data_IF_931915162198
#
_entry.id   IF_931915162198
#
_cell.length_a   1.000
_cell.length_b   1.000
_cell.length_c   1.000
_cell.angle_alpha   90.00
_cell.angle_beta   90.00
_cell.angle_gamma   90.00
#
_symmetry.space_group_name_H-M   'P 1'
#
loop_
_entity.id
_entity.type
_entity.pdbx_description
1 polymer ?
#
# COMPACT_ATOMS: atom_id res chain seq x y z
N UNK A 1 -38.63 -3.26 34.36
CA UNK A 1 -38.85 -1.82 33.69
C UNK A 1 -38.40 -3.06 32.00
N UNK A 2 -38.67 -3.67 31.51
CA UNK A 2 -37.84 -4.32 30.19
C UNK A 2 -37.79 -3.27 29.36
N UNK A 3 -36.83 -3.00 28.62
CA UNK A 3 -36.85 -2.08 26.87
C UNK A 3 -36.62 -3.22 26.56
N UNK A 4 -37.19 -3.07 25.23
CA UNK A 4 -37.34 -4.03 23.91
C UNK A 4 -36.42 -2.85 23.16
N UNK A 5 -35.94 -3.31 22.16
CA UNK A 5 -35.01 -2.79 20.90
C UNK A 5 -35.63 -3.09 19.87
N UNK A 6 -36.29 -3.06 19.01
CA UNK A 6 -36.99 -3.24 17.69
C UNK A 6 -35.81 -2.70 16.83
N UNK A 7 -34.97 -3.69 16.27
CA UNK A 7 -34.46 -3.34 14.91
C UNK A 7 -34.68 -3.16 13.70
N UNK A 8 -34.71 -2.23 13.03
CA UNK A 8 -35.96 -1.77 11.61
C UNK A 8 -34.87 -2.15 10.60
N UNK A 9 -35.13 -3.05 9.69
CA UNK A 9 -34.22 -3.14 8.65
C UNK A 9 -34.95 -2.41 7.70
N UNK A 10 -34.94 -1.30 6.82
CA UNK A 10 -35.38 -1.13 5.86
C UNK A 10 -35.47 -1.45 4.53
N UNK A 11 -34.86 -2.90 4.22
CA UNK A 11 -35.30 -3.32 3.04
C UNK A 11 -36.55 -4.07 2.60
N UNK A 12 -37.30 -4.01 3.45
CA UNK A 12 -38.66 -4.76 3.64
C UNK A 12 -40.12 -4.11 3.29
N UNK A 13 -40.09 -3.01 2.52
CA UNK A 13 -40.99 -2.12 2.75
C UNK A 13 -42.05 -2.06 1.61
N UNK A 14 -41.42 -2.73 0.19
CA UNK A 14 -42.06 -3.12 -0.97
C UNK A 14 -42.82 -4.27 -1.26
N UNK A 15 -42.81 -5.21 -0.59
CA UNK A 15 -43.83 -6.82 -0.68
C UNK A 15 -44.71 -6.33 0.07
N UNK A 16 -44.83 -6.38 1.63
CA UNK A 16 -46.17 -6.11 2.07
C UNK A 16 -47.42 -5.25 1.95
N UNK A 17 -47.39 -4.31 1.33
CA UNK A 17 -48.45 -3.94 0.18
C UNK A 17 -49.07 -4.29 -1.23
N UNK A 18 -48.89 -5.68 -1.43
CA UNK A 18 -49.47 -6.54 -2.38
C UNK A 18 -50.21 -7.29 -1.32
N UNK A 19 -50.70 -7.33 -0.36
CA UNK A 19 -51.92 -8.56 0.52
C UNK A 19 -52.84 -7.88 0.80
N UNK A 20 -53.26 -6.75 0.86
CA UNK A 20 -54.19 -6.40 1.67
C UNK A 20 -55.61 -6.16 -0.12
N UNK A 21 -55.35 -6.93 -1.17
CA UNK A 21 -56.37 -6.78 -2.17
C UNK A 21 -57.02 -8.13 -2.06
N UNK A 22 -56.82 -9.37 -1.90
CA UNK A 22 -57.28 -10.73 -2.31
C UNK A 22 -58.25 -11.19 -1.15
N UNK A 23 -59.65 -11.70 -1.45
CA UNK A 23 -60.32 -12.20 -0.41
C UNK A 23 -59.97 -13.75 -0.71
N UNK A 24 -60.22 -14.76 0.96
CA UNK A 24 -58.95 -16.14 0.93
C UNK A 24 -59.23 -17.03 -0.39
N UNK A 25 -58.61 -17.79 -1.00
CA UNK A 25 -59.07 -18.43 -2.51
C UNK A 25 -59.81 -19.75 -1.24
N UNK A 26 -60.44 -20.11 -2.98
CA UNK A 26 -61.27 -21.36 -2.48
C UNK A 26 -60.42 -22.54 -2.90
N UNK A 27 -60.68 -23.65 -2.49
CA UNK A 27 -59.88 -24.85 -2.61
C UNK A 27 -58.65 -25.60 -4.10
N UNK A 28 -59.80 -25.21 -4.98
CA UNK A 28 -58.91 -24.94 -6.02
C UNK A 28 -58.26 -24.53 -6.44
N UNK A 29 -57.99 -22.96 -5.64
CA UNK A 29 -57.19 -22.39 -6.09
C UNK A 29 -55.56 -22.59 -5.39
N UNK A 30 -55.66 -23.39 -4.49
CA UNK A 30 -54.36 -23.61 -3.70
C UNK A 30 -53.54 -24.44 -4.30
N UNK A 31 -53.83 -25.25 -5.30
CA UNK A 31 -53.21 -26.11 -6.00
C UNK A 31 -52.17 -25.75 -6.93
N UNK A 32 -52.74 -24.64 -7.37
CA UNK A 32 -52.19 -23.89 -8.59
C UNK A 32 -51.20 -23.07 -8.03
N UNK A 33 -51.26 -22.42 -6.66
CA UNK A 33 -50.59 -21.90 -6.01
C UNK A 33 -49.12 -22.77 -5.79
N UNK A 34 -49.79 -24.02 -5.15
CA UNK A 34 -48.36 -24.75 -4.62
C UNK A 34 -47.17 -25.41 -5.78
N UNK A 35 -48.23 -25.21 -6.61
CA UNK A 35 -47.05 -25.58 -8.30
C UNK A 35 -46.38 -24.69 -8.46
N UNK A 36 -47.21 -23.29 -8.59
CA UNK A 36 -45.83 -22.01 -8.79
C UNK A 36 -44.76 -22.10 -8.11
N UNK A 37 -44.84 -22.52 -6.64
CA UNK A 37 -43.34 -22.40 -5.39
C UNK A 37 -42.73 -23.77 -5.72
N UNK A 38 -42.90 -24.56 -6.13
CA UNK A 38 -42.65 -26.04 -6.16
C UNK A 38 -41.35 -26.21 -7.79
N UNK A 39 -42.21 -25.27 -9.11
CA UNK A 39 -40.30 -24.71 -9.92
C UNK A 39 -39.40 -24.46 -9.12
N UNK A 40 -38.78 -25.50 -8.25
CA UNK A 40 -37.01 -25.60 -8.19
C UNK A 40 -36.81 -23.88 -9.13
N UNK A 41 -36.25 -22.85 -8.23
CA UNK A 41 -35.67 -21.87 -9.50
C UNK A 41 -34.73 -22.41 -10.49
N UNK A 42 -34.66 -22.79 -11.74
CA UNK A 42 -33.88 -22.69 -12.49
C UNK A 42 -33.34 -21.57 -12.67
N UNK A 43 -32.39 -20.61 -11.78
CA UNK A 43 -31.23 -20.17 -12.13
C UNK A 43 -30.13 -21.27 -11.05
N UNK A 44 -29.69 -22.28 -12.35
CA UNK A 44 -28.41 -22.87 -12.57
C UNK A 44 -27.68 -21.37 -12.71
N UNK A 45 -27.04 -21.41 -11.26
CA UNK A 45 -25.66 -20.42 -11.50
C UNK A 45 -24.73 -21.20 -12.11
N UNK A 46 -25.00 -20.97 -13.57
CA UNK A 46 -23.90 -21.57 -14.63
C UNK A 46 -22.76 -20.51 -13.54
N UNK A 47 -21.62 -21.61 -12.46
CA UNK A 47 -20.17 -21.38 -12.23
C UNK A 47 -19.69 -20.45 -14.14
N UNK A 48 -19.44 -19.76 -13.78
CA UNK A 48 -18.33 -18.80 -14.71
C UNK A 48 -17.48 -19.28 -14.70
N UNK A 49 -17.01 -20.39 -15.23
CA UNK A 49 -15.73 -20.82 -14.86
C UNK A 49 -14.69 -19.86 -15.81
N UNK A 50 -14.02 -19.25 -14.55
CA UNK A 50 -13.15 -18.08 -15.16
C UNK A 50 -11.93 -18.80 -15.47
N UNK A 51 -11.87 -19.70 -16.38
CA UNK A 51 -10.21 -19.95 -16.84
C UNK A 51 -9.44 -18.59 -17.19
N UNK A 52 -8.72 -17.76 -16.85
CA UNK A 52 -7.53 -17.33 -17.15
C UNK A 52 -6.39 -17.68 -18.18
N UNK A 53 -6.36 -16.88 -19.20
CA UNK A 53 -4.95 -17.18 -20.30
C UNK A 53 -4.35 -15.83 -20.19
N UNK A 54 -2.71 -15.77 -19.75
CA UNK A 54 -2.11 -14.34 -20.34
C UNK A 54 -0.91 -14.61 -20.37
N UNK A 55 -0.49 -14.05 -21.03
CA UNK A 55 1.04 -14.06 -21.59
C UNK A 55 1.93 -12.52 -21.50
N UNK A 56 3.13 -12.58 -20.72
CA UNK A 56 3.76 -11.48 -20.56
C UNK A 56 5.35 -11.72 -20.26
N UNK A 57 6.23 -11.00 -20.77
CA UNK A 57 7.51 -11.00 -20.94
C UNK A 57 7.49 -11.17 -19.29
N UNK A 58 8.96 -11.87 -18.72
CA UNK A 58 9.54 -12.42 -17.77
C UNK A 58 10.21 -11.14 -17.47
N UNK A 59 10.84 -10.02 -17.75
CA UNK A 59 11.31 -8.97 -17.50
C UNK A 59 9.66 -7.59 -16.72
N UNK A 60 9.20 -7.80 -17.38
CA UNK A 60 7.51 -7.54 -16.94
C UNK A 60 6.72 -7.95 -15.94
N UNK A 61 6.72 -9.10 -15.59
CA UNK A 61 6.01 -9.73 -14.84
C UNK A 61 7.22 -9.76 -13.39
N UNK A 62 8.63 -9.88 -13.67
CA UNK A 62 9.75 -9.88 -12.51
C UNK A 62 9.32 -8.15 -11.40
N UNK A 63 9.31 -7.32 -12.72
CA UNK A 63 9.22 -5.79 -11.92
C UNK A 63 8.22 -5.97 -11.64
N UNK A 64 6.67 -6.24 -12.13
CA UNK A 64 5.37 -5.88 -11.49
C UNK A 64 5.21 -6.52 -9.79
N UNK A 65 5.55 -8.01 -10.27
CA UNK A 65 5.52 -8.82 -9.15
C UNK A 65 6.53 -8.30 -7.77
N UNK A 66 7.74 -7.72 -8.10
CA UNK A 66 8.84 -7.09 -7.32
C UNK A 66 8.19 -6.20 -6.26
N UNK A 67 7.39 -5.37 -7.20
CA UNK A 67 7.05 -3.78 -6.85
C UNK A 67 5.17 -4.37 -5.68
N UNK A 68 4.98 -5.37 -6.32
CA UNK A 68 3.39 -5.94 -5.53
C UNK A 68 3.94 -6.58 -4.34
N UNK A 69 4.83 -7.32 -4.16
CA UNK A 69 5.39 -7.87 -3.15
C UNK A 69 5.61 -7.34 -1.57
N UNK A 70 5.93 -5.60 -1.89
CA UNK A 70 6.23 -4.47 -1.34
C UNK A 70 4.93 -4.47 -0.22
N UNK A 71 3.51 -4.82 -0.19
CA UNK A 71 2.70 -4.87 0.40
C UNK A 71 2.10 -6.14 0.73
N UNK A 72 2.75 -7.37 0.47
CA UNK A 72 2.81 -8.28 1.40
C UNK A 72 3.09 -8.54 2.60
N UNK A 73 1.86 -9.12 3.55
CA UNK A 73 2.16 -9.37 4.65
C UNK A 73 3.27 -10.49 5.02
N UNK A 74 4.47 -9.84 6.64
CA UNK A 74 5.41 -11.34 6.79
C UNK A 74 4.61 -11.94 7.54
N UNK A 75 4.00 -11.41 8.10
CA UNK A 75 2.82 -12.46 8.81
C UNK A 75 1.28 -12.14 8.34
N UNK A 76 0.27 -12.88 8.87
CA UNK A 76 -1.17 -12.86 8.93
C UNK A 76 -1.66 -13.48 9.21
N UNK A 77 -3.16 -13.39 9.51
CA UNK A 77 -4.07 -14.38 10.19
C UNK A 77 -5.14 -14.31 8.71
N UNK A 78 -5.16 -14.03 8.00
CA UNK A 78 -5.73 -13.88 6.56
C UNK A 78 -5.17 -14.47 5.31
N UNK A 79 -5.21 -15.51 5.18
CA UNK A 79 -4.45 -16.70 3.89
C UNK A 79 -4.16 -16.24 2.63
N UNK A 80 -5.39 -15.12 1.92
CA UNK A 80 -5.83 -14.76 1.13
C UNK A 80 -4.92 -13.42 0.88
N UNK A 81 -3.98 -12.71 2.13
CA UNK A 81 -3.38 -11.19 1.86
C UNK A 81 -2.20 -11.83 1.54
N UNK A 82 -1.51 -13.35 1.68
CA UNK A 82 -0.24 -13.68 1.42
C UNK A 82 -0.36 -13.37 0.02
N UNK A 83 -1.13 -13.66 -0.54
CA UNK A 83 -1.62 -13.66 -2.20
C UNK A 83 -1.09 -12.28 -3.35
N UNK A 84 -1.11 -12.44 -4.00
CA UNK A 84 -0.83 -11.51 -5.60
C UNK A 84 -2.38 -12.04 -5.85
N UNK A 85 -3.50 -10.86 -6.16
CA UNK A 85 -4.29 -10.53 -7.15
C UNK A 85 -3.77 -10.65 -8.25
N UNK A 86 -3.91 -11.96 -9.57
CA UNK A 86 -4.21 -11.10 -11.28
C UNK A 86 -5.41 -11.21 -11.20
N UNK A 87 -6.05 -9.50 -12.13
CA UNK A 87 -6.97 -9.36 -12.67
C UNK A 87 -6.94 -8.72 -14.02
N UNK A 88 -7.38 -9.74 -15.09
CA UNK A 88 -7.19 -9.44 -15.98
C UNK A 88 -8.91 -9.75 -17.48
N UNK A 89 -10.04 -9.15 -16.05
CA UNK A 89 -11.31 -9.10 -16.67
C UNK A 89 -11.27 -7.83 -17.24
N UNK A 90 -10.87 -7.19 -17.17
CA UNK A 90 -10.64 -6.14 -18.05
C UNK A 90 -10.13 -6.27 -19.67
N UNK A 91 -9.28 -4.81 -19.89
CA UNK A 91 -8.09 -4.94 -21.10
C UNK A 91 -7.18 -4.67 -20.41
N UNK A 92 -6.73 -4.74 -19.41
CA UNK A 92 -5.27 -4.87 -18.65
C UNK A 92 -5.53 -5.70 -17.47
N UNK A 93 -4.06 -6.34 -17.74
CA UNK A 93 -3.90 -7.44 -16.91
C UNK A 93 -3.51 -6.46 -15.04
N UNK A 94 -4.16 -6.34 -14.21
CA UNK A 94 -3.78 -5.59 -13.03
C UNK A 94 -3.23 -6.99 -11.96
N UNK A 95 -1.81 -6.53 -11.03
CA UNK A 95 -1.57 -7.31 -9.87
C UNK A 95 -2.31 -6.66 -8.56
N UNK A 96 -2.27 -6.78 -7.37
CA UNK A 96 -3.13 -6.18 -6.41
C UNK A 96 -2.22 -7.13 -5.00
N UNK A 97 -1.80 -6.39 -4.40
CA UNK A 97 -1.48 -6.61 -2.84
C UNK A 97 -1.98 -5.71 -1.93
N UNK A 98 -2.34 -5.94 -0.58
CA UNK A 98 -2.96 -5.53 0.09
C UNK A 98 -2.66 -6.09 1.41
N UNK A 99 -2.18 -5.26 2.99
CA UNK A 99 -1.80 -5.89 3.80
C UNK A 99 -3.18 -5.14 5.12
N UNK A 100 -3.93 -4.88 4.74
CA UNK A 100 -5.12 -4.18 5.28
C UNK A 100 -4.55 -2.37 5.54
N UNK A 101 -3.42 -2.06 5.71
CA UNK A 101 -2.84 -0.58 6.23
C UNK A 101 -1.74 0.33 4.85
N UNK A 102 -1.32 -0.63 4.10
CA UNK A 102 -0.70 -0.63 2.45
C UNK A 102 -1.22 -1.55 1.44
N UNK A 103 -1.84 -0.86 0.15
CA UNK A 103 -2.11 -1.79 -0.82
C UNK A 103 -1.07 -1.05 -1.73
N UNK A 104 -1.10 -2.25 -2.86
CA UNK A 104 -0.09 -1.75 -3.73
C UNK A 104 -0.99 -2.75 -5.11
N UNK A 105 -1.26 -1.50 -6.26
CA UNK A 105 -1.79 -2.47 -7.82
C UNK A 105 -1.32 -1.41 -8.84
N UNK A 106 -0.38 -2.51 -9.76
CA UNK A 106 0.56 -1.96 -10.59
C UNK A 106 -0.29 -3.03 -12.10
N UNK A 107 -0.16 -2.10 -13.17
CA UNK A 107 -0.54 -2.93 -14.51
C UNK A 107 0.63 -3.33 -15.01
N UNK A 108 0.49 -4.75 -15.30
CA UNK A 108 1.50 -5.33 -15.85
C UNK A 108 0.94 -5.26 -17.97
N UNK A 109 2.41 -5.48 -18.67
CA UNK A 109 2.09 -5.16 -19.90
C UNK A 109 2.15 -6.82 -20.50
N UNK A 110 1.44 -7.01 -21.37
CA UNK A 110 0.86 -8.73 -21.62
C UNK A 110 -0.15 -8.57 -22.49
N UNK A 111 -0.56 -9.60 -22.62
CA UNK A 111 -1.70 -10.05 -23.62
C UNK A 111 -2.91 -10.93 -22.88
N UNK A 112 -3.59 -10.62 -23.02
CA UNK A 112 -5.12 -11.10 -22.60
C UNK A 112 -5.46 -12.44 -23.62
N UNK A 113 -5.21 -13.91 -23.32
CA UNK A 113 -5.97 -14.60 -24.14
C UNK A 113 -7.34 -14.93 -23.63
N UNK A 114 -7.99 -15.49 -22.11
CA UNK A 114 -8.88 -15.43 -21.74
C UNK A 114 -9.22 -14.57 -20.30
N UNK A 115 -9.97 -13.99 -20.09
CA UNK A 115 -10.15 -13.06 -19.07
C UNK A 115 -11.02 -13.71 -17.73
N UNK A 116 -10.23 -13.83 -16.64
CA UNK A 116 -10.44 -14.34 -15.68
C UNK A 116 -9.58 -13.49 -14.37
N UNK A 117 -9.97 -14.25 -13.05
CA UNK A 117 -8.52 -13.71 -12.33
C UNK A 117 -8.40 -14.52 -11.10
N UNK A 118 -7.21 -14.26 -10.51
CA UNK A 118 -6.77 -15.59 -9.51
C UNK A 118 -5.50 -14.82 -8.46
N UNK A 119 -6.09 -15.48 -7.30
CA UNK A 119 -5.01 -15.38 -6.30
C UNK A 119 -3.74 -16.71 -6.25
N UNK A 120 -2.69 -15.96 -6.32
CA UNK A 120 -1.52 -16.77 -6.10
C UNK A 120 -0.45 -16.11 -4.90
N UNK A 121 0.14 -17.26 -4.15
CA UNK A 121 1.11 -17.27 -3.04
C UNK A 121 1.98 -16.37 -3.71
N UNK A 122 2.06 -15.03 -3.44
CA UNK A 122 3.22 -13.71 -3.84
C UNK A 122 4.61 -14.52 -3.82
N UNK A 123 5.31 -14.58 -2.30
CA UNK A 123 6.22 -15.31 -2.81
C UNK A 123 6.90 -16.48 -3.38
N UNK A 124 6.06 -17.53 -3.79
CA UNK A 124 5.84 -18.86 -4.61
C UNK A 124 6.16 -18.25 -6.14
N UNK A 125 5.07 -17.39 -6.50
CA UNK A 125 5.39 -16.85 -7.48
C UNK A 125 6.38 -15.95 -8.17
N UNK A 126 6.72 -15.26 -6.97
CA UNK A 126 7.46 -14.46 -7.64
C UNK A 126 9.31 -15.44 -7.52
N UNK A 127 9.68 -16.38 -6.82
CA UNK A 127 10.62 -17.30 -6.71
C UNK A 127 10.43 -18.10 -8.20
N UNK A 128 9.26 -18.53 -8.82
CA UNK A 128 9.13 -18.97 -9.66
C UNK A 128 9.63 -17.82 -10.97
N UNK A 129 9.23 -16.95 -11.07
CA UNK A 129 9.10 -15.98 -12.35
C UNK A 129 10.62 -15.95 -11.87
N UNK A 130 11.10 -14.96 -11.48
CA UNK A 130 12.86 -15.00 -10.77
C UNK A 130 13.51 -15.61 -11.84
N UNK A 131 13.43 -17.11 -11.62
CA UNK A 131 14.42 -18.25 -11.52
C UNK A 131 13.82 -18.81 -13.60
N UNK A 132 13.00 -18.55 -14.28
CA UNK A 132 12.22 -18.66 -15.41
C UNK A 132 13.18 -18.07 -16.00
N UNK A 133 13.65 -18.59 -17.84
CA UNK A 133 14.22 -17.75 -18.52
C UNK A 133 14.14 -16.53 -18.89
N UNK A 134 14.86 -15.64 -20.27
CA UNK A 134 14.19 -14.21 -20.20
C UNK A 134 13.67 -14.97 -21.56
N UNK A 135 12.56 -15.14 -21.48
CA UNK A 135 11.57 -15.48 -22.54
C UNK A 135 9.41 -14.64 -22.31
N UNK A 136 8.63 -15.07 -22.95
CA UNK A 136 7.33 -15.21 -22.59
C UNK A 136 7.03 -15.89 -22.08
N UNK A 137 6.06 -15.73 -20.51
CA UNK A 137 5.43 -16.46 -19.91
C UNK A 137 4.30 -16.37 -19.95
N UNK A 138 3.35 -17.64 -20.10
CA UNK A 138 2.18 -17.62 -20.39
C UNK A 138 1.71 -18.55 -18.69
N UNK A 139 0.64 -17.69 -18.23
CA UNK A 139 -0.20 -18.38 -16.79
C UNK A 139 -1.21 -18.62 -17.40
N UNK A 140 -1.88 -19.85 -16.85
CA UNK A 140 -3.16 -20.60 -16.93
C UNK A 140 -3.39 -20.48 -15.94
N UNK A 141 -4.68 -21.00 -15.82
CA UNK A 141 -5.72 -21.19 -14.55
C UNK A 141 -6.71 -22.14 -14.79
N UNK A 142 -7.22 -22.96 -14.05
CA UNK A 142 -8.55 -23.85 -14.38
C UNK A 142 -9.40 -23.58 -13.33
N UNK A 143 -9.94 -24.72 -13.30
CA UNK A 143 -11.28 -24.15 -12.66
C UNK A 143 -11.17 -24.64 -11.26
N UNK A 144 -10.82 -25.15 -10.93
CA UNK A 144 -9.97 -24.67 -9.10
C UNK A 144 -8.70 -24.04 -8.53
N UNK A 145 -8.80 -22.64 -9.90
CA UNK A 145 -7.71 -21.83 -9.78
C UNK A 145 -6.49 -22.29 -9.26
N UNK A 146 -6.11 -23.18 -9.64
CA UNK A 146 -4.53 -24.02 -9.93
C UNK A 146 -4.23 -23.20 -11.01
N UNK A 147 -3.31 -22.35 -10.90
CA UNK A 147 -2.26 -22.04 -12.03
C UNK A 147 -1.35 -22.69 -12.89
N UNK A 148 -1.11 -23.17 -13.80
CA UNK A 148 0.13 -23.49 -14.75
C UNK A 148 1.10 -22.09 -15.12
N UNK A 149 2.47 -22.25 -14.91
CA UNK A 149 2.98 -20.95 -15.22
C UNK A 149 4.27 -21.72 -16.58
N UNK A 150 4.08 -21.53 -17.90
CA UNK A 150 5.21 -21.83 -18.63
C UNK A 150 6.25 -20.89 -19.05
N UNK A 151 7.28 -21.34 -19.00
CA UNK A 151 8.08 -20.52 -20.14
C UNK A 151 9.48 -21.79 -20.86
N UNK A 152 9.15 -21.29 -21.87
CA UNK A 152 9.72 -22.62 -22.62
C UNK A 152 9.92 -23.83 -22.65
N UNK A 153 10.76 -24.69 -22.11
CA UNK A 153 10.30 -25.92 -21.73
C UNK A 153 10.00 -25.86 -19.97
N UNK A 154 10.21 -25.00 -19.12
CA UNK A 154 9.80 -25.42 -17.83
C UNK A 154 8.08 -24.91 -17.54
N UNK A 155 7.73 -25.91 -16.52
CA UNK A 155 6.40 -25.80 -16.24
C UNK A 155 6.59 -25.77 -15.05
N UNK A 156 5.60 -25.22 -14.40
CA UNK A 156 5.17 -25.09 -12.68
C UNK A 156 3.72 -24.99 -12.83
N UNK A 157 3.37 -25.82 -11.32
CA UNK A 157 1.74 -25.86 -10.83
C UNK A 157 1.58 -25.53 -9.78
N UNK A 158 1.06 -24.01 -9.31
CA UNK A 158 0.83 -23.80 -8.20
C UNK A 158 -0.64 -23.66 -7.78
N UNK A 159 -1.13 -24.26 -6.38
CA UNK A 159 -2.57 -23.95 -6.09
C UNK A 159 -2.36 -22.39 -6.00
N UNK A 160 -4.37 -22.27 -6.50
CA UNK A 160 -4.76 -20.60 -6.77
C UNK A 160 -5.79 -20.75 -5.58
N UNK A 161 -5.96 -19.79 -5.18
CA UNK A 161 -7.54 -19.33 -4.42
C UNK A 161 -8.10 -18.10 -5.60
N UNK A 162 -9.72 -18.59 -5.26
CA UNK A 162 -10.78 -17.62 -6.20
C UNK A 162 -10.31 -16.17 -5.48
N UNK A 163 -10.09 -15.50 -6.60
CA UNK A 163 -10.04 -13.97 -6.13
C UNK A 163 -10.87 -13.29 -5.47
N UNK A 164 -12.24 -13.48 -6.12
CA UNK A 164 -13.64 -13.03 -5.43
C UNK A 164 -13.26 -12.80 -4.08
N UNK A 165 -12.54 -13.59 -2.71
CA UNK A 165 -12.57 -13.04 -1.68
C UNK A 165 -11.21 -11.82 -1.12
N UNK A 166 -10.60 -11.26 -2.02
CA UNK A 166 -9.58 -10.92 -2.25
C UNK A 166 -10.11 -9.48 -1.57
N UNK A 167 -9.25 -9.08 -0.87
CA UNK A 167 -9.81 -7.35 -0.06
C UNK A 167 -9.33 -6.10 -1.30
N UNK A 168 -9.89 -5.72 -1.86
CA UNK A 168 -9.63 -4.60 -2.79
C UNK A 168 -9.25 -2.85 -2.01
N UNK A 169 -8.66 -2.72 -2.82
CA UNK A 169 -7.86 -1.44 -1.99
C UNK A 169 -9.34 -0.23 -2.12
N UNK A 170 -9.17 0.62 -1.02
CA UNK A 170 -9.95 1.60 -0.83
C UNK A 170 -9.99 2.45 -2.30
N UNK A 171 -10.88 3.17 -2.51
CA UNK A 171 -11.54 4.27 -3.86
C UNK A 171 -11.20 5.28 -3.33
N UNK A 172 -9.91 6.33 -3.53
CA UNK A 172 -9.34 7.07 -3.44
C UNK A 172 -9.76 8.13 -4.44
N UNK A 173 -10.36 9.50 -4.08
CA UNK A 173 -11.04 10.66 -4.76
C UNK A 173 -9.34 11.33 -5.03
N UNK A 174 -9.53 11.48 -6.91
CA UNK A 174 -8.48 12.11 -7.57
C UNK A 174 -8.13 13.34 -7.72
N UNK A 175 -8.76 14.37 -6.49
CA UNK A 175 -8.87 15.57 -6.72
C UNK A 175 -7.26 16.30 -7.08
N UNK A 176 -7.28 17.28 -6.50
CA UNK A 176 -5.65 18.20 -6.70
C UNK A 176 -4.66 16.90 -6.02
N UNK A 177 -3.79 16.98 -7.31
CA UNK A 177 -2.39 16.26 -6.86
C UNK A 177 -1.23 16.87 -6.29
N UNK A 178 -0.30 16.62 -5.43
CA UNK A 178 0.97 17.36 -5.04
C UNK A 178 1.52 16.38 -6.33
N UNK A 179 2.24 17.15 -7.75
CA UNK A 179 2.91 16.22 -8.38
C UNK A 179 4.39 16.65 -8.45
N UNK A 180 4.87 15.60 -8.38
CA UNK A 180 6.59 16.07 -7.75
C UNK A 180 7.60 15.01 -8.37
N UNK A 181 9.07 15.33 -9.02
CA UNK A 181 9.72 14.15 -9.01
C UNK A 181 10.17 13.03 -7.97
N UNK A 182 10.07 11.83 -8.36
CA UNK A 182 10.00 10.48 -7.95
C UNK A 182 11.73 11.04 -7.18
N UNK A 183 12.70 11.12 -7.80
CA UNK A 183 13.89 11.34 -7.03
C UNK A 183 14.17 12.03 -6.30
N UNK A 184 12.92 13.29 -5.87
CA UNK A 184 13.32 14.34 -4.90
C UNK A 184 12.44 13.70 -3.67
N UNK A 185 11.13 12.97 -3.91
CA UNK A 185 10.59 12.40 -3.03
C UNK A 185 11.44 11.38 -2.61
N UNK A 186 12.32 10.45 -3.08
CA UNK A 186 12.99 9.41 -3.04
C UNK A 186 13.83 9.79 -1.74
N UNK A 187 14.51 11.21 -1.92
CA UNK A 187 15.33 11.34 -1.42
C UNK A 187 15.43 12.18 -0.38
N UNK A 188 14.17 13.05 -0.39
CA UNK A 188 13.32 13.43 1.03
C UNK A 188 13.26 12.61 1.93
N UNK A 189 12.48 11.72 1.50
CA UNK A 189 12.24 9.96 2.62
C UNK A 189 13.54 9.89 3.29
N UNK A 190 14.85 9.58 2.31
CA UNK A 190 15.96 8.79 2.76
C UNK A 190 16.52 9.66 3.80
N UNK A 191 16.59 11.44 3.61
CA UNK A 191 17.32 12.44 4.19
C UNK A 191 16.58 12.34 5.73
N UNK A 192 15.17 11.67 6.08
CA UNK A 192 14.51 11.37 7.00
C UNK A 192 13.60 10.93 7.84
N UNK A 193 13.54 9.66 7.10
CA UNK A 193 13.05 8.81 7.43
C UNK A 193 13.92 7.38 8.43
N UNK A 194 15.26 7.96 8.63
CA UNK A 194 16.30 7.24 9.89
C UNK A 194 15.67 8.09 11.09
N UNK A 195 15.31 8.89 11.16
CA UNK A 195 14.70 9.36 12.73
C UNK A 195 13.13 9.16 13.16
N UNK A 196 12.65 8.59 12.29
CA UNK A 196 11.51 7.52 13.26
C UNK A 196 11.67 6.54 13.83
N UNK A 197 10.85 6.38 15.03
CA UNK A 197 10.81 5.49 16.12
C UNK A 197 10.08 4.28 15.17
N UNK A 198 10.97 3.14 15.93
CA UNK A 198 10.72 1.69 15.14
C UNK A 198 9.91 1.01 15.50
N UNK A 199 9.71 0.92 17.06
CA UNK A 199 8.57 0.33 18.01
C UNK A 199 7.87 1.43 19.11
N UNK A 200 7.62 2.16 19.08
CA UNK A 200 6.74 3.18 19.69
C UNK A 200 5.48 3.45 20.29
N UNK A 201 4.89 3.40 21.47
CA UNK A 201 3.68 3.18 22.17
C UNK A 201 2.59 4.26 21.39
N UNK A 202 3.50 5.63 21.12
CA UNK A 202 3.03 6.94 20.23
C UNK A 202 3.06 6.55 18.77
N UNK A 203 2.31 5.98 18.38
CA UNK A 203 2.20 5.57 16.90
C UNK A 203 2.51 6.99 15.88
N UNK A 204 2.34 8.09 16.12
CA UNK A 204 2.55 9.05 15.60
C UNK A 204 4.12 9.23 15.42
N UNK A 205 4.79 8.75 16.31
CA UNK A 205 6.85 9.05 16.06
C UNK A 205 7.38 7.87 14.76
N UNK A 206 6.01 6.91 14.61
CA UNK A 206 6.52 5.86 13.45
C UNK A 206 5.98 6.10 12.25
N UNK A 207 5.24 7.15 11.85
CA UNK A 207 5.24 7.75 10.96
C UNK A 207 6.13 9.40 10.82
N UNK A 208 6.57 9.50 9.46
CA UNK A 208 6.53 11.27 9.10
C UNK A 208 5.66 11.99 8.82
N UNK A 209 5.38 13.48 9.47
CA UNK A 209 4.81 14.25 9.08
C UNK A 209 4.91 14.99 7.60
N UNK A 210 3.91 14.71 6.68
CA UNK A 210 3.90 15.64 5.17
C UNK A 210 2.80 16.81 5.64
N UNK A 211 3.69 17.96 5.70
CA UNK A 211 3.09 19.56 5.56
C UNK A 211 3.12 20.64 4.48
N UNK A 212 2.20 20.59 3.58
CA UNK A 212 2.12 21.43 2.70
C UNK A 212 1.66 22.74 2.95
N UNK A 213 2.19 23.40 3.48
CA UNK A 213 2.24 25.33 3.64
C UNK A 213 2.84 26.22 3.08
N UNK A 214 2.35 27.28 2.62
CA UNK A 214 3.09 28.47 1.91
C UNK A 214 3.64 28.33 0.64
N UNK A 215 3.40 27.27 0.14
CA UNK A 215 3.76 26.67 -1.42
C UNK A 215 5.05 26.31 -1.10
N UNK A 216 5.15 25.18 0.12
CA UNK A 216 6.17 24.17 0.92
C UNK A 216 6.03 22.99 1.10
N UNK A 217 6.64 21.61 0.89
CA UNK A 217 6.20 20.65 1.54
C UNK A 217 7.64 20.53 2.32
N UNK A 218 7.74 20.52 3.24
CA UNK A 218 8.08 19.88 4.48
C UNK A 218 7.48 18.78 4.86
N UNK A 219 8.80 17.57 4.95
CA UNK A 219 8.83 16.40 5.82
C UNK A 219 9.56 16.43 6.88
N UNK A 220 8.84 16.00 8.15
CA UNK A 220 9.69 15.69 9.34
C UNK A 220 9.26 14.63 9.98
N UNK A 221 10.40 13.42 10.66
CA UNK A 221 10.37 12.38 11.59
C UNK A 221 11.13 12.91 12.71
N UNK A 222 10.44 12.36 13.68
CA UNK A 222 11.47 12.48 15.27
C UNK A 222 11.65 11.17 15.95
N UNK A 223 11.35 10.18 17.08
CA UNK A 223 12.02 9.33 17.68
C UNK A 223 12.40 9.87 19.66
N UNK A 224 12.19 11.15 19.48
CA UNK A 224 12.25 11.47 21.47
C UNK A 224 13.20 12.26 21.24
N UNK A 225 14.47 11.98 20.83
CA UNK A 225 16.17 11.96 20.65
C UNK A 225 16.50 12.92 19.35
N UNK A 226 15.87 12.49 18.21
CA UNK A 226 16.71 13.97 17.17
C UNK A 226 15.51 14.13 16.27
N UNK A 227 15.63 15.11 15.60
CA UNK A 227 14.15 15.18 14.68
C UNK A 227 14.96 15.41 13.39
N UNK A 228 14.32 14.60 11.96
CA UNK A 228 14.99 15.36 10.72
C UNK A 228 13.82 16.01 10.03
N UNK A 229 14.32 17.27 9.44
CA UNK A 229 13.49 17.53 8.96
C UNK A 229 14.26 18.20 7.27
N UNK A 230 13.16 18.47 6.20
CA UNK A 230 13.30 18.38 5.40
C UNK A 230 12.51 19.26 4.42
N UNK A 231 13.09 20.31 3.84
CA UNK A 231 12.11 21.18 3.29
C UNK A 231 12.16 21.61 1.66
N UNK A 232 10.63 21.60 0.84
CA UNK A 232 11.16 21.86 -0.81
C UNK A 232 9.89 23.26 -1.19
N UNK A 233 10.49 23.83 -1.90
CA UNK A 233 9.36 24.83 -2.70
C UNK A 233 8.71 24.35 -3.81
N UNK A 234 7.40 24.42 -3.31
CA UNK A 234 6.44 23.61 -4.49
C UNK A 234 6.60 24.73 -5.96
N UNK A 235 6.27 24.14 -6.81
CA UNK A 235 6.36 25.60 -7.98
C UNK A 235 4.30 26.29 -8.33
N UNK A 236 3.76 25.44 -7.50
CA UNK A 236 2.18 25.39 -7.60
C UNK A 236 1.68 26.28 -6.26
N UNK A 237 0.24 26.61 -6.19
CA UNK A 237 0.03 27.22 -5.12
C UNK A 237 -1.26 25.43 -4.95
N UNK A 238 -0.91 24.96 -3.61
CA UNK A 238 -1.15 23.88 -2.62
C UNK A 238 -2.24 24.17 -1.75
N UNK A 239 -3.59 23.68 -1.86
CA UNK A 239 -3.71 23.88 -0.33
C UNK A 239 -3.39 23.44 0.70
N UNK A 240 -3.50 23.85 2.20
CA UNK A 240 -2.97 23.67 3.65
C UNK A 240 -2.87 22.41 3.96
N UNK A 241 -1.75 21.22 4.26
CA UNK A 241 -2.17 19.59 4.44
C UNK A 241 -1.06 19.36 5.25
N UNK A 242 -1.76 18.60 6.44
CA UNK A 242 -1.14 18.00 7.39
C UNK A 242 -1.46 16.49 7.25
N UNK A 243 -0.23 15.58 7.21
CA UNK A 243 -0.86 14.35 7.62
C UNK A 243 0.25 13.70 7.61
N UNK A 244 -0.08 12.25 8.67
CA UNK A 244 1.46 11.52 9.37
C UNK A 244 1.06 10.29 8.45
N UNK A 245 2.13 9.96 7.79
CA UNK A 245 2.44 8.83 6.55
C UNK A 245 3.43 7.54 7.18
N UNK A 246 2.26 6.71 7.44
CA UNK A 246 3.31 5.43 7.98
C UNK A 246 4.96 5.62 7.36
N UNK A 247 5.48 5.10 8.34
CA UNK A 247 6.96 4.93 7.54
C UNK A 247 7.29 3.61 7.33
N UNK A 248 6.52 2.47 7.63
CA UNK A 248 6.81 1.04 6.69
C UNK A 248 6.36 1.78 5.46
N UNK A 249 5.22 2.44 5.14
CA UNK A 249 4.72 2.91 3.38
C UNK A 249 5.97 3.46 3.08
N UNK A 250 6.35 4.41 3.85
CA UNK A 250 7.74 5.14 2.97
C UNK A 250 8.59 4.42 3.04
N UNK A 251 8.82 3.69 3.80
CA UNK A 251 10.20 2.27 3.39
C UNK A 251 10.32 1.96 2.64
N UNK A 252 8.91 1.04 2.06
CA UNK A 252 8.60 0.27 0.70
C UNK A 252 8.70 1.44 -0.06
N UNK A 253 7.62 2.44 -0.66
CA UNK A 253 7.67 3.65 -1.63
C UNK A 253 9.22 3.91 -2.21
N UNK A 254 9.97 4.13 -0.79
CA UNK A 254 11.60 4.78 -1.54
C UNK A 254 12.23 3.65 -2.31
N UNK A 255 12.12 2.20 -1.98
CA UNK A 255 12.42 1.23 -3.00
C UNK A 255 11.73 1.01 -4.22
N UNK A 256 10.78 1.31 -4.42
CA UNK A 256 10.04 1.37 -5.83
C UNK A 256 9.99 2.55 -6.98
N UNK A 257 10.15 3.50 -6.27
CA UNK A 257 10.16 4.93 -6.70
C UNK A 257 11.54 5.23 -7.66
N UNK A 258 11.55 5.35 -8.85
CA UNK A 258 13.07 5.50 -9.92
C UNK A 258 13.94 6.92 -9.24
N UNK A 259 15.40 6.21 -9.80
CA UNK A 259 16.33 7.60 -9.21
C UNK A 259 16.14 8.69 -10.14
N UNK A 260 15.37 8.45 -11.47
CA UNK A 260 15.62 9.51 -12.52
C UNK A 260 15.05 10.95 -12.06
N UNK A 261 15.27 11.93 -12.54
CA UNK A 261 14.95 13.61 -12.08
C UNK A 261 13.27 14.13 -13.11
N UNK A 262 13.22 12.99 -14.16
CA UNK A 262 12.08 13.60 -14.87
C UNK A 262 10.66 12.52 -14.89
N UNK A 263 10.87 11.73 -14.56
CA UNK A 263 9.82 10.93 -13.57
C UNK A 263 9.35 11.43 -12.93
N UNK A 264 7.76 11.73 -12.72
CA UNK A 264 6.90 12.06 -11.66
C UNK A 264 6.21 11.43 -11.02
N UNK A 265 5.62 11.35 -9.80
CA UNK A 265 4.91 10.84 -8.26
C UNK A 265 3.74 11.91 -8.65
N UNK A 266 2.25 11.58 -8.37
CA UNK A 266 1.11 12.60 -8.13
C UNK A 266 0.94 11.80 -7.03
N UNK A 267 0.80 12.55 -5.79
CA UNK A 267 0.36 12.14 -4.86
C UNK A 267 -1.17 13.37 -3.88
N UNK A 268 -2.32 11.82 -3.42
CA UNK A 268 -3.54 12.68 -3.65
C UNK A 268 -3.50 12.16 -2.13
N UNK A 269 -4.51 13.05 -1.05
CA UNK A 269 -4.44 13.05 -0.17
C UNK A 269 -5.84 13.20 0.49
N UNK A 270 -6.68 12.03 1.33
CA UNK A 270 -8.04 12.08 1.86
C UNK A 270 -7.97 12.22 3.14
N UNK A 271 -8.71 12.11 3.88
CA UNK A 271 -8.60 11.96 5.38
C UNK A 271 -7.93 11.17 6.02
N UNK A 272 -8.08 10.03 5.78
CA UNK A 272 -7.63 8.76 6.20
C UNK A 272 -6.36 7.99 5.18
N UNK A 273 -6.24 8.55 3.97
CA UNK A 273 -5.57 7.66 3.32
C UNK A 273 -4.47 8.54 2.48
N UNK A 274 -3.63 8.08 1.93
CA UNK A 274 -2.52 8.36 0.99
C UNK A 274 -2.54 7.88 -0.03
N UNK A 275 -2.70 8.28 -1.41
CA UNK A 275 -2.38 7.21 -2.91
C UNK A 275 -0.93 7.94 -3.48
N UNK A 276 -0.28 7.28 -3.78
CA UNK A 276 1.14 7.97 -4.78
C UNK A 276 0.76 7.20 -5.97
N UNK A 277 0.75 7.39 -7.15
CA UNK A 277 0.70 7.57 -8.60
C UNK A 277 1.63 7.54 -9.12
N UNK A 278 2.24 6.75 -9.74
CA UNK A 278 3.75 6.96 -10.60
C UNK A 278 4.04 5.90 -11.32
N UNK A 279 4.67 6.00 -12.60
CA UNK A 279 4.44 4.94 -13.77
C UNK A 279 2.72 4.47 -14.24
N UNK A 280 3.02 3.69 -13.82
CA UNK A 280 1.53 1.89 -14.16
C UNK A 280 1.14 1.07 -12.90
N UNK A 281 1.96 2.54 -11.59
CA UNK A 281 1.71 1.72 -9.98
C UNK A 281 0.72 2.37 -9.29
N UNK A 282 0.40 1.98 -8.48
CA UNK A 282 -0.80 2.92 -7.39
C UNK A 282 -0.20 2.45 -6.66
N UNK A 283 -0.22 3.08 -5.19
CA UNK A 283 0.03 2.57 -3.76
C UNK A 283 -0.81 3.47 -2.70
N UNK A 284 -1.17 2.57 -2.05
CA UNK A 284 -2.33 3.42 -1.28
C UNK A 284 -1.80 2.76 0.00
N UNK A 285 -1.75 3.75 0.78
CA UNK A 285 -1.58 3.83 2.19
C UNK A 285 -2.39 4.08 3.54
N UNK A 286 -3.11 4.02 4.89
CA UNK A 286 -3.75 4.58 5.58
C UNK A 286 -2.53 5.42 6.03
N UNK A 287 -3.58 6.76 6.76
CA UNK A 287 -2.60 7.57 7.47
C UNK A 287 -2.35 7.07 8.86
N UNK A 288 -1.87 7.46 9.89
CA UNK A 288 -1.58 7.61 11.40
C UNK A 288 -2.50 9.38 11.71
N UNK A 289 -3.72 8.35 12.59
CA UNK A 289 -4.56 9.57 12.86
C UNK A 289 -3.88 10.45 14.10
N UNK A 290 -4.12 11.73 14.51
CA UNK A 290 -3.68 12.52 15.50
C UNK A 290 -3.26 13.73 15.49
N UNK A 291 -2.78 14.11 15.85
CA UNK A 291 -2.46 15.68 16.08
C UNK A 291 -0.62 15.61 15.97
N UNK A 292 0.09 15.99 15.09
CA UNK A 292 1.19 15.80 15.54
C UNK A 292 2.24 17.17 16.07
N UNK A 293 3.50 16.09 16.69
CA UNK A 293 4.21 17.25 17.70
C UNK A 293 4.26 18.57 17.04
N UNK A 294 4.62 19.38 17.87
CA UNK A 294 4.64 21.20 17.14
C UNK A 294 6.12 21.54 17.15
N UNK A 295 6.32 21.04 16.43
CA UNK A 295 8.44 21.13 15.54
C UNK A 295 8.66 22.22 15.97
N UNK A 296 8.00 23.61 15.84
CA UNK A 296 8.72 24.85 15.97
C UNK A 296 8.78 24.95 17.26
N UNK A 297 8.31 24.49 17.94
CA UNK A 297 8.42 24.88 20.08
C UNK A 297 9.43 23.86 20.45
N UNK A 298 9.85 22.92 19.71
CA UNK A 298 11.13 22.44 20.63
C UNK A 298 12.62 22.33 19.46
N UNK A 299 12.81 23.26 18.32
CA UNK A 299 13.48 23.37 17.68
C UNK A 299 14.17 25.34 18.47
N UNK A 300 15.06 25.25 19.43
CA UNK A 300 15.51 26.21 19.86
C UNK A 300 16.40 27.31 18.64
N UNK A 301 15.69 28.80 18.40
CA UNK A 301 16.87 29.84 17.46
C UNK A 301 17.95 29.92 18.53
N UNK A 302 17.96 30.00 19.47
CA UNK A 302 18.81 30.61 20.36
C UNK A 302 19.62 29.87 20.82
N UNK A 303 21.32 29.77 20.21
CA UNK A 303 22.54 29.32 20.35
C UNK A 303 23.91 30.39 20.61
N UNK A 304 24.76 29.54 21.64
CA UNK A 304 25.65 30.26 21.81
C UNK A 304 26.61 30.24 21.29
N UNK A 305 27.51 29.24 20.80
CA UNK A 305 28.18 28.24 19.65
C UNK A 305 27.58 28.23 18.28
N UNK A 306 28.35 28.73 17.15
CA UNK A 306 27.93 28.40 15.85
C UNK A 306 29.27 27.71 15.00
N UNK A 307 29.18 26.59 14.84
CA UNK A 307 30.01 26.23 13.85
C UNK A 307 29.76 25.37 12.47
N UNK A 308 31.12 25.72 11.58
CA UNK A 308 30.93 25.45 9.66
C UNK A 308 32.41 24.42 9.76
N UNK A 309 31.70 23.01 9.44
CA UNK A 309 32.63 21.86 9.57
C UNK A 309 32.69 21.16 8.24
N UNK A 310 33.22 20.97 7.84
CA UNK A 310 33.98 20.10 6.69
C UNK A 310 33.08 18.57 7.06
N UNK A 311 31.87 18.25 6.55
CA UNK A 311 30.80 16.78 6.53
C UNK A 311 31.78 15.89 6.49
N UNK A 312 32.60 15.54 5.68
CA UNK A 312 33.66 13.92 5.50
C UNK A 312 34.23 13.69 6.72
N UNK A 313 35.08 14.98 6.44
CA UNK A 313 36.12 14.82 7.97
C UNK A 313 35.51 14.89 9.11
N UNK A 314 34.41 15.25 9.72
CA UNK A 314 33.52 15.20 10.58
C UNK A 314 32.87 13.86 10.97
N UNK A 315 32.07 13.49 9.88
CA UNK A 315 32.28 11.89 9.78
C UNK A 315 33.27 10.75 10.04
N UNK A 316 34.46 10.96 9.48
CA UNK A 316 35.55 10.09 9.23
C UNK A 316 36.10 10.31 10.72
N UNK A 317 35.86 11.59 11.10
CA UNK A 317 36.52 11.50 13.28
C UNK A 317 35.18 10.94 13.85
N UNK A 318 33.96 10.23 13.78
CA UNK A 318 32.37 10.06 14.22
C UNK A 318 33.15 8.63 14.36
N UNK A 319 33.02 8.24 13.06
CA UNK A 319 33.47 6.86 12.71
C UNK A 319 34.74 6.08 13.53
N UNK A 320 35.82 6.59 13.15
CA UNK A 320 37.01 6.65 14.35
C UNK A 320 36.40 6.43 15.60
N UNK A 321 35.67 6.89 16.10
CA UNK A 321 35.50 7.57 17.47
C UNK A 321 34.79 6.62 18.22
N UNK A 322 33.55 5.55 17.28
CA UNK A 322 32.76 4.38 17.54
C UNK A 322 32.96 3.40 17.36
N UNK A 323 34.53 3.29 17.03
CA UNK A 323 35.39 1.52 16.67
C UNK A 323 34.52 1.12 17.32
N UNK A 324 35.56 1.71 19.05
CA UNK A 324 34.98 0.57 19.96
C UNK A 324 33.90 0.73 20.86
N UNK A 325 32.89 1.52 20.23
CA UNK A 325 31.38 1.25 20.99
C UNK A 325 30.73 0.06 20.94
N UNK A 326 30.44 -1.40 21.41
CA UNK A 326 29.70 -2.13 21.36
C UNK A 326 28.33 -1.83 20.82
N UNK A 327 27.43 -2.36 20.08
CA UNK A 327 25.55 -1.92 20.20
C UNK A 327 25.19 -2.49 21.25
N UNK A 328 24.23 -1.48 21.93
CA UNK A 328 23.64 -1.19 23.10
C UNK A 328 24.52 -0.63 24.32
N UNK A 329 25.64 -0.35 24.01
CA UNK A 329 26.98 0.57 25.06
C UNK A 329 25.95 1.63 24.92
N UNK A 330 25.74 2.42 26.39
CA UNK A 330 25.61 3.90 26.19
C UNK A 330 26.74 4.60 26.62
N UNK A 331 28.23 5.13 25.76
CA UNK A 331 28.57 5.57 25.69
C UNK A 331 28.84 7.07 24.47
N UNK A 332 28.39 8.00 25.34
CA UNK A 332 28.49 9.31 24.52
C UNK A 332 29.66 9.40 24.09
N UNK A 333 29.88 9.95 22.77
CA UNK A 333 30.74 11.07 22.01
C UNK A 333 31.08 12.09 22.90
N UNK A 334 31.73 12.56 23.25
CA UNK A 334 32.21 13.85 24.21
C UNK A 334 32.99 15.01 23.11
N UNK A 335 32.03 16.02 23.06
CA UNK A 335 32.77 16.91 21.56
C UNK A 335 32.92 18.13 22.80
N UNK A 336 34.74 18.18 22.68
CA UNK A 336 34.90 19.54 22.99
C UNK A 336 35.02 20.74 22.11
N UNK A 337 34.94 21.71 21.63
CA UNK A 337 34.94 23.23 21.06
C UNK A 337 35.64 24.06 21.12
N UNK A 338 37.10 24.11 21.00
CA UNK A 338 37.50 25.76 21.21
C UNK A 338 37.91 26.59 19.81
N UNK A 339 38.48 27.46 20.43
CA UNK A 339 38.38 28.60 18.91
C UNK A 339 39.65 27.66 18.10
N UNK A 340 38.70 27.77 16.52
CA UNK A 340 39.86 26.80 15.69
C UNK A 340 39.70 25.79 15.84
N UNK A 341 39.31 24.96 16.61
CA UNK A 341 39.28 23.45 17.15
C UNK A 341 38.64 22.78 17.58
N UNK A 342 38.18 21.00 17.24
CA UNK A 342 36.82 20.44 17.53
C UNK A 342 37.77 19.28 17.96
N UNK A 343 37.74 18.61 19.12
CA UNK A 343 38.34 17.03 19.38
C UNK A 343 37.37 16.15 19.54
N UNK A 344 36.52 15.26 19.24
CA UNK A 344 35.84 14.14 19.33
C UNK A 344 36.56 12.91 20.71
N UNK A 345 36.12 12.79 21.33
CA UNK A 345 36.20 11.41 22.75
C UNK A 345 35.34 10.74 22.72
#
# INVERSE_FOLDING_TARGET
>A
IHGVIQYRNPRFSRFERLFHIFTPPTADTADIFLNIFNEKPIFSRKEVIHIMKIICSKSNLLKSVSISLKAVPSKTTMPILECILIDARTNQIKFTTNDMELGIETIVEGTIEEKGKVALNAKIFYEIIRRLPDNDVTIKTDEKFAATITCEKAKFNIPGKSGEDFAYLPMIERDEPLTISQYTLKNMIYQTIFSIAVNDNNKLMTGELFEIKNNCLKIVSLDGHRIAIRKMPLKKDYSDRKVVVPGKTLNEISKILSGEMDDVVSIFFTNNHILFEFDQTMVVSRLIEGEYFRIDQMLSSDYETKLSINKKEFLDCIDRATLLVREGDKKPIIIHITDGSMELK
#
